data_IF_247313696291
#
_entry.id   IF_247313696291
#
_cell.length_a   1.000
_cell.length_b   1.000
_cell.length_c   1.000
_cell.angle_alpha   90.00
_cell.angle_beta   90.00
_cell.angle_gamma   90.00
#
_symmetry.space_group_name_H-M   'P 1'
#
loop_
_entity.id
_entity.type
_entity.pdbx_description
1 polymer ?
#
# COMPACT_ATOMS: atom_id res chain seq x y z
N UNK A 1 -14.59 -4.97 -18.47
CA UNK A 1 -14.28 -5.72 -20.01
C UNK A 1 -15.08 -6.71 -20.17
N UNK A 2 -15.39 -7.95 -19.28
CA UNK A 2 -16.39 -9.05 -20.53
C UNK A 2 -17.78 -8.21 -20.56
N UNK A 3 -18.20 -7.21 -19.83
CA UNK A 3 -19.50 -6.48 -20.67
C UNK A 3 -19.43 -5.50 -21.41
N UNK A 4 -17.92 -4.71 -21.58
CA UNK A 4 -17.68 -3.94 -22.60
C UNK A 4 -17.96 -2.69 -22.30
N UNK A 5 -17.56 -2.23 -20.92
CA UNK A 5 -17.90 -1.28 -20.51
C UNK A 5 -16.42 -0.55 -19.81
N UNK A 6 -15.03 -1.17 -20.45
CA UNK A 6 -13.93 -0.85 -19.79
C UNK A 6 -13.74 -0.98 -21.52
N UNK A 7 -12.99 0.62 -21.56
CA UNK A 7 -12.29 0.93 -23.47
C UNK A 7 -11.08 0.09 -23.15
N UNK A 8 -10.11 0.38 -22.27
CA UNK A 8 -8.86 -0.12 -21.99
C UNK A 8 -8.19 -0.56 -20.27
N UNK A 9 -7.00 -1.05 -20.18
CA UNK A 9 -6.80 -1.70 -19.18
C UNK A 9 -5.08 -1.18 -19.22
N UNK A 10 -4.28 -0.93 -17.99
CA UNK A 10 -3.14 -0.73 -17.71
C UNK A 10 -2.89 -2.23 -16.83
N UNK A 11 -1.90 -2.98 -17.35
CA UNK A 11 -1.44 -4.37 -16.66
C UNK A 11 0.14 -4.10 -16.24
N UNK A 12 0.67 -3.60 -14.77
CA UNK A 12 1.72 -3.67 -14.49
C UNK A 12 2.25 -4.32 -13.74
N UNK A 13 3.36 -5.27 -14.04
CA UNK A 13 3.77 -6.43 -13.04
C UNK A 13 2.73 -7.45 -12.63
N UNK A 14 1.34 -7.45 -13.17
CA UNK A 14 0.43 -8.61 -12.86
C UNK A 14 0.47 -9.37 -14.27
N UNK A 15 -0.40 -10.75 -14.18
CA UNK A 15 -0.25 -11.35 -14.92
C UNK A 15 -2.00 -12.22 -15.01
N UNK A 16 -2.97 -11.78 -14.65
CA UNK A 16 -4.57 -11.75 -14.78
C UNK A 16 -4.67 -12.73 -15.48
N UNK A 17 -4.21 -12.86 -16.80
CA UNK A 17 -4.50 -14.10 -17.84
C UNK A 17 -3.98 -15.38 -17.03
N UNK A 18 -3.46 -15.33 -16.37
CA UNK A 18 -3.25 -16.69 -15.42
C UNK A 18 -3.57 -16.79 -14.24
N UNK A 19 -3.05 -15.52 -13.08
CA UNK A 19 -3.65 -15.15 -12.18
C UNK A 19 -5.43 -14.98 -11.26
N UNK A 20 -6.00 -14.82 -12.61
CA UNK A 20 -7.65 -14.92 -12.25
C UNK A 20 -7.80 -16.49 -11.87
N UNK A 21 -8.89 -16.41 -11.14
CA UNK A 21 -9.20 -17.72 -10.44
C UNK A 21 -10.17 -18.43 -11.62
N UNK A 22 -10.72 -17.73 -12.42
CA UNK A 22 -10.96 -18.09 -14.03
C UNK A 22 -10.62 -17.23 -15.29
N UNK A 23 -9.08 -17.98 -15.60
CA UNK A 23 -8.91 -17.94 -16.83
C UNK A 23 -9.45 -17.70 -18.05
N UNK A 24 -9.91 -18.44 -18.36
CA UNK A 24 -10.52 -18.80 -19.32
C UNK A 24 -11.51 -17.28 -19.95
N UNK A 25 -12.28 -16.79 -19.16
CA UNK A 25 -13.01 -15.57 -18.43
C UNK A 25 -12.44 -14.27 -18.59
N UNK A 26 -11.18 -14.63 -18.09
CA UNK A 26 -10.22 -13.20 -17.97
C UNK A 26 -9.56 -13.05 -19.36
N UNK A 27 -9.31 -14.16 -20.25
CA UNK A 27 -8.63 -14.13 -21.19
C UNK A 27 -9.61 -13.68 -22.31
N UNK A 28 -10.82 -14.35 -22.22
CA UNK A 28 -11.86 -13.72 -23.28
C UNK A 28 -12.19 -12.37 -23.10
N UNK A 29 -12.14 -11.91 -21.77
CA UNK A 29 -12.90 -10.20 -21.40
C UNK A 29 -11.56 -9.40 -21.96
N UNK A 30 -10.44 -9.62 -21.79
CA UNK A 30 -9.42 -9.24 -22.10
C UNK A 30 -9.64 -9.14 -23.77
N UNK A 31 -9.98 -9.83 -24.63
CA UNK A 31 -10.06 -9.47 -25.99
C UNK A 31 -11.10 -8.81 -26.45
N UNK A 32 -11.65 -8.29 -25.24
CA UNK A 32 -12.83 -7.07 -25.17
C UNK A 32 -12.49 -5.67 -25.51
N UNK A 33 -11.33 -5.46 -24.91
CA UNK A 33 -10.92 -4.19 -25.08
C UNK A 33 -10.49 -3.58 -26.17
N UNK A 34 -10.60 -1.74 -26.14
CA UNK A 34 -9.99 -1.78 -27.47
C UNK A 34 -8.85 -1.20 -27.69
N UNK A 35 -8.09 -1.36 -26.44
CA UNK A 35 -6.27 -0.93 -25.87
C UNK A 35 -5.83 -1.97 -24.44
N UNK A 36 -4.71 -2.29 -24.66
CA UNK A 36 -4.05 -3.16 -23.52
C UNK A 36 -2.78 -2.62 -23.39
N UNK A 37 -2.94 -1.90 -22.03
CA UNK A 37 -1.03 -1.38 -21.65
C UNK A 37 -0.34 -2.66 -20.58
N UNK A 38 0.50 -3.94 -21.33
CA UNK A 38 1.04 -4.73 -20.41
C UNK A 38 2.63 -4.13 -20.48
N UNK A 39 3.02 -4.24 -19.29
CA UNK A 39 4.09 -3.34 -18.39
C UNK A 39 4.98 -4.50 -17.40
N UNK A 40 5.70 -5.31 -18.22
CA UNK A 40 6.78 -6.40 -17.48
C UNK A 40 8.03 -6.88 -17.60
N UNK A 41 8.89 -7.37 -17.10
CA UNK A 41 10.41 -7.63 -17.44
C UNK A 41 10.13 -8.48 -18.46
N UNK A 42 9.26 -9.43 -18.65
CA UNK A 42 8.91 -10.18 -20.01
C UNK A 42 7.78 -10.60 -20.22
N UNK A 43 7.95 -11.19 -21.66
CA UNK A 43 6.41 -11.07 -21.71
C UNK A 43 5.79 -12.06 -21.72
N UNK A 44 4.50 -11.84 -20.85
CA UNK A 44 3.37 -12.53 -20.58
C UNK A 44 2.50 -12.98 -20.82
N UNK A 45 1.35 -13.89 -20.26
CA UNK A 45 0.51 -14.62 -21.26
C UNK A 45 -0.60 -13.14 -21.03
N UNK A 46 -0.74 -12.61 -20.37
CA UNK A 46 -1.27 -11.01 -20.02
C UNK A 46 -1.60 -10.64 -21.48
N UNK A 47 0.68 -9.93 -22.07
CA UNK A 47 0.56 -9.77 -22.98
C UNK A 47 0.08 -10.17 -24.49
N UNK A 48 0.54 -11.69 -24.48
CA UNK A 48 0.37 -12.54 -25.30
C UNK A 48 -1.00 -13.15 -25.46
N UNK A 49 -1.69 -13.08 -25.04
CA UNK A 49 -3.00 -13.43 -24.68
C UNK A 49 -3.95 -13.72 -26.57
N UNK A 50 -3.57 -12.54 -27.06
CA UNK A 50 -4.62 -12.64 -27.95
C UNK A 50 -4.10 -13.49 -29.11
N UNK A 51 -2.60 -14.02 -29.22
CA UNK A 51 -2.26 -15.47 -29.97
C UNK A 51 -1.96 -16.28 -29.36
N UNK A 52 -1.35 -16.57 -28.03
CA UNK A 52 -0.45 -17.40 -27.88
C UNK A 52 -1.36 -18.30 -26.34
N UNK A 53 -2.93 -17.81 -26.25
CA UNK A 53 -3.73 -17.96 -25.60
C UNK A 53 -4.10 -19.81 -25.86
N UNK A 54 -4.56 -20.47 -24.76
CA UNK A 54 -5.67 -21.29 -25.09
C UNK A 54 -6.80 -21.64 -26.07
N UNK A 55 -7.10 -20.23 -25.81
CA UNK A 55 -8.74 -19.62 -26.62
C UNK A 55 -8.22 -19.72 -28.41
N UNK A 56 -7.05 -19.42 -28.34
CA UNK A 56 -6.45 -19.32 -29.94
C UNK A 56 -5.91 -20.46 -30.33
N UNK A 57 -5.82 -21.40 -29.75
CA UNK A 57 -5.64 -22.47 -29.74
C UNK A 57 -6.36 -23.07 -30.26
N UNK A 58 -7.35 -23.45 -29.66
CA UNK A 58 -9.27 -23.63 -29.40
C UNK A 58 -9.99 -23.49 -30.77
N UNK A 59 -9.44 -22.81 -31.40
CA UNK A 59 -10.04 -21.60 -32.56
C UNK A 59 -11.57 -20.94 -31.65
N UNK A 60 -11.23 -20.38 -30.55
CA UNK A 60 -12.11 -19.42 -29.69
C UNK A 60 -12.46 -17.70 -29.72
N UNK A 61 -10.95 -17.62 -30.30
CA UNK A 61 -10.63 -16.11 -30.22
C UNK A 61 -9.52 -16.22 -31.63
N UNK A 62 -9.02 -15.23 -32.37
CA UNK A 62 -8.46 -15.08 -33.54
C UNK A 62 -7.71 -14.22 -33.86
N UNK A 63 -6.54 -14.26 -33.42
CA UNK A 63 -5.23 -13.08 -33.72
C UNK A 63 -6.06 -12.13 -34.92
N UNK A 64 -6.68 -12.25 -36.24
CA UNK A 64 -6.80 -11.57 -37.68
C UNK A 64 -8.46 -10.90 -36.90
N UNK A 65 -9.01 -11.54 -36.03
CA UNK A 65 -10.70 -10.56 -35.47
C UNK A 65 -10.15 -9.99 -34.60
N UNK A 66 -9.16 -10.19 -33.62
CA UNK A 66 -9.08 -9.13 -32.42
C UNK A 66 -8.72 -7.74 -32.68
N UNK A 67 -9.96 -6.83 -31.96
CA UNK A 67 -9.54 -5.56 -32.61
C UNK A 67 -8.62 -4.31 -31.40
N UNK A 68 -8.63 -5.38 -30.32
CA UNK A 68 -7.54 -4.84 -29.30
C UNK A 68 -6.08 -4.71 -29.79
N UNK A 69 -5.62 -2.87 -28.87
CA UNK A 69 -4.24 -2.99 -29.06
C UNK A 69 -3.79 -2.81 -28.39
N UNK A 70 -2.37 -4.04 -28.73
CA UNK A 70 -1.74 -4.35 -27.34
C UNK A 70 -0.35 -3.47 -27.62
N UNK A 71 0.30 -2.87 -26.30
CA UNK A 71 1.12 -2.43 -25.97
C UNK A 71 1.82 -3.25 -24.50
N UNK A 72 3.30 -3.41 -25.31
CA UNK A 72 4.37 -4.19 -24.22
C UNK A 72 5.30 -3.55 -24.09
N UNK A 73 5.18 -2.77 -23.09
CA UNK A 73 6.86 -2.33 -22.81
C UNK A 73 7.19 -3.18 -21.81
N UNK A 74 8.91 -2.93 -22.18
CA UNK A 74 9.69 -3.65 -20.92
C UNK A 74 9.73 -2.59 -19.39
N UNK A 75 10.09 -3.56 -18.65
CA UNK A 75 10.20 -3.11 -17.21
C UNK A 75 11.33 -3.47 -16.70
N UNK A 76 12.02 -2.55 -15.83
CA UNK A 76 13.26 -3.06 -15.61
C UNK A 76 13.20 -3.44 -14.31
N UNK A 77 14.64 -4.40 -14.05
CA UNK A 77 14.05 -5.28 -12.66
C UNK A 77 14.06 -4.60 -11.30
N UNK A 78 14.33 -5.78 -10.12
CA UNK A 78 14.50 -4.93 -9.20
C UNK A 78 15.66 -4.28 -8.99
N UNK A 79 17.12 -5.00 -9.15
CA UNK A 79 18.36 -4.32 -9.16
C UNK A 79 18.53 -3.81 -10.14
N UNK A 80 17.79 -3.27 -11.22
CA UNK A 80 18.26 -2.51 -12.42
C UNK A 80 17.66 -0.88 -11.79
N UNK A 81 16.73 -0.65 -10.45
CA UNK A 81 16.45 0.51 -10.04
C UNK A 81 16.18 1.05 -8.66
N UNK A 82 16.66 2.31 -8.09
CA UNK A 82 16.51 2.83 -7.29
C UNK A 82 14.89 3.12 -6.89
N UNK A 83 14.79 2.84 -5.27
CA UNK A 83 13.60 3.18 -4.42
C UNK A 83 13.37 2.37 -3.30
N UNK A 84 12.25 2.98 -2.50
CA UNK A 84 11.89 2.10 -1.09
C UNK A 84 10.92 0.82 -1.61
N UNK A 85 10.51 -0.10 -1.02
CA UNK A 85 10.12 -1.09 -0.69
C UNK A 85 10.09 -1.17 0.70
N UNK A 86 8.70 -1.42 1.24
CA UNK A 86 8.10 -2.68 2.15
C UNK A 86 7.88 -3.85 2.17
N UNK A 87 8.33 -4.21 3.60
CA UNK A 87 8.39 -5.43 3.57
C UNK A 87 7.33 -6.13 4.42
N UNK A 88 7.08 -7.10 4.98
CA UNK A 88 5.96 -7.94 5.76
C UNK A 88 6.20 -7.55 7.40
N UNK A 89 7.13 -7.06 7.50
CA UNK A 89 7.39 -5.91 9.07
C UNK A 89 6.94 -5.07 8.87
N UNK A 90 6.38 -3.84 8.08
CA UNK A 90 6.22 -2.36 7.67
C UNK A 90 7.74 -2.23 7.74
N UNK A 91 8.29 -2.90 7.68
CA UNK A 91 9.97 -1.98 7.64
C UNK A 91 10.24 -1.93 5.82
N UNK A 92 9.94 -0.39 5.79
CA UNK A 92 10.63 0.05 4.48
C UNK A 92 11.77 0.44 4.48
N UNK A 93 12.58 0.29 3.50
CA UNK A 93 14.16 -0.07 3.34
C UNK A 93 14.22 0.40 1.62
N UNK A 94 15.61 1.32 1.52
CA UNK A 94 15.86 1.65 0.33
C UNK A 94 16.66 0.45 -0.32
N UNK A 95 17.15 0.70 -1.54
CA UNK A 95 17.51 -0.13 -2.43
C UNK A 95 18.28 0.80 -3.32
N UNK A 96 19.82 0.66 -3.96
CA UNK A 96 19.63 1.46 -4.70
C UNK A 96 20.13 0.73 -5.91
N UNK A 97 20.41 1.25 -7.16
CA UNK A 97 20.21 0.96 -8.38
C UNK A 97 21.90 0.22 -8.63
N UNK A 98 21.79 -1.25 -9.11
CA UNK A 98 23.00 -2.02 -8.73
C UNK A 98 23.48 -1.99 -11.13
N UNK A 99 22.70 -2.40 -11.47
CA UNK A 99 23.28 -2.04 -13.29
C UNK A 99 21.60 -1.60 -14.02
N UNK A 100 22.25 -1.21 -15.16
CA UNK A 100 21.47 -0.37 -16.12
C UNK A 100 20.61 -2.05 -16.92
N UNK A 101 19.20 -1.12 -16.51
CA UNK A 101 17.97 -2.20 -17.06
C UNK A 101 18.58 -2.73 -19.05
N UNK A 102 18.45 -3.92 -19.29
CA UNK A 102 18.15 -4.14 -20.74
C UNK A 102 17.58 -3.47 -22.02
N UNK A 103 18.44 -3.22 -22.79
CA UNK A 103 17.74 -2.40 -23.92
C UNK A 103 17.12 -1.23 -23.40
N UNK A 104 15.88 -1.05 -23.64
CA UNK A 104 14.93 -0.16 -23.56
C UNK A 104 14.34 -0.58 -22.61
N UNK A 105 14.35 -1.06 -21.60
CA UNK A 105 13.00 -1.71 -19.84
C UNK A 105 13.62 -0.28 -19.28
N UNK A 106 13.19 0.51 -18.51
CA UNK A 106 12.79 1.62 -17.78
C UNK A 106 12.05 1.16 -16.69
N UNK A 107 12.15 2.33 -15.42
CA UNK A 107 11.55 2.15 -14.04
C UNK A 107 10.46 1.89 -14.31
N UNK A 108 9.76 2.22 -13.23
CA UNK A 108 8.20 2.26 -13.06
C UNK A 108 8.10 3.78 -12.63
N UNK A 109 8.72 4.35 -12.09
CA UNK A 109 8.89 5.56 -11.85
C UNK A 109 9.08 6.31 -12.91
N UNK A 110 9.86 5.82 -13.99
CA UNK A 110 9.83 6.85 -15.00
C UNK A 110 8.96 6.90 -16.08
N UNK A 111 8.23 5.21 -15.95
CA UNK A 111 7.32 5.30 -17.24
C UNK A 111 6.19 6.07 -16.56
N UNK A 112 6.29 5.65 -15.26
CA UNK A 112 4.53 6.63 -14.63
C UNK A 112 4.93 8.46 -15.03
N UNK A 113 5.60 8.56 -14.61
CA UNK A 113 6.25 10.27 -14.41
C UNK A 113 6.24 10.74 -15.79
N UNK A 114 7.06 9.78 -16.84
CA UNK A 114 6.81 10.54 -18.11
C UNK A 114 5.61 10.11 -18.98
N UNK A 115 4.57 9.31 -18.85
CA UNK A 115 3.20 9.31 -19.34
C UNK A 115 2.67 10.75 -18.25
N UNK A 116 2.59 10.58 -16.85
CA UNK A 116 1.86 12.11 -16.77
C UNK A 116 2.17 13.07 -16.94
N UNK A 117 3.80 13.78 -17.44
CA UNK A 117 3.95 14.78 -17.79
C UNK A 117 3.49 15.06 -19.50
N UNK A 118 2.88 14.09 -20.18
CA UNK A 118 2.40 13.86 -21.81
C UNK A 118 1.22 13.98 -21.54
N UNK A 119 0.62 13.04 -20.56
CA UNK A 119 -0.95 13.94 -20.15
C UNK A 119 -1.55 15.14 -19.65
N UNK A 120 -0.29 15.44 -18.40
CA UNK A 120 -0.62 16.80 -18.38
C UNK A 120 -0.33 17.62 -19.76
N UNK A 121 0.68 17.31 -20.60
CA UNK A 121 0.80 18.64 -21.36
C UNK A 121 -0.03 18.54 -22.62
N UNK A 122 -0.69 17.05 -22.83
CA UNK A 122 -1.98 17.40 -23.72
C UNK A 122 -3.21 17.97 -23.24
N UNK A 123 -3.68 18.12 -22.29
CA UNK A 123 -5.00 19.15 -21.78
C UNK A 123 -4.23 19.89 -20.99
N UNK A 124 -3.14 20.91 -21.36
CA UNK A 124 -2.54 22.00 -20.62
C UNK A 124 -3.89 23.51 -21.25
N UNK A 125 -4.14 23.28 -22.31
CA UNK A 125 -4.96 23.81 -22.84
C UNK A 125 -6.67 23.85 -23.17
N UNK A 126 -6.89 22.81 -22.43
CA UNK A 126 -8.12 21.88 -22.24
C UNK A 126 -8.59 22.48 -21.11
N UNK A 127 -9.51 23.35 -21.13
CA UNK A 127 -10.18 24.21 -19.52
C UNK A 127 -11.64 23.17 -18.98
N UNK A 128 -11.74 22.11 -20.05
CA UNK A 128 -12.88 21.12 -19.82
C UNK A 128 -13.10 20.86 -18.09
N UNK A 129 -14.00 20.47 -17.53
CA UNK A 129 -13.98 20.46 -16.47
C UNK A 129 -13.57 19.09 -15.91
N UNK A 130 -13.70 17.86 -16.98
CA UNK A 130 -13.40 16.81 -16.68
C UNK A 130 -11.58 16.96 -16.46
N UNK A 131 -10.99 17.23 -17.21
CA UNK A 131 -9.73 17.57 -17.30
C UNK A 131 -8.88 18.18 -15.80
N UNK A 132 -9.88 19.00 -15.40
CA UNK A 132 -9.05 19.73 -13.81
C UNK A 132 -8.42 19.29 -13.18
N UNK A 133 -8.90 18.75 -12.76
CA UNK A 133 -7.83 17.35 -11.93
C UNK A 133 -6.26 16.95 -12.49
N UNK A 134 -6.28 16.53 -13.57
CA UNK A 134 -5.19 16.25 -14.27
C UNK A 134 -4.01 17.71 -14.61
N UNK A 135 -4.95 19.10 -14.81
CA UNK A 135 -4.01 20.24 -14.75
C UNK A 135 -3.64 20.60 -13.55
N UNK A 136 -4.18 19.96 -11.86
CA UNK A 136 -4.03 20.69 -10.95
C UNK A 136 -3.12 19.88 -9.70
N UNK A 137 -2.70 18.70 -10.59
CA UNK A 137 -1.77 17.68 -9.79
C UNK A 137 -0.31 18.41 -10.08
N UNK A 138 0.33 18.13 -8.30
CA UNK A 138 1.74 18.37 -8.84
C UNK A 138 2.75 17.41 -9.02
N UNK A 139 3.53 17.65 -10.07
CA UNK A 139 4.19 16.56 -11.00
C UNK A 139 5.75 17.06 -11.57
N UNK A 140 6.10 18.06 -10.59
CA UNK A 140 7.55 18.89 -11.15
C UNK A 140 8.65 17.93 -10.48
N UNK A 141 8.92 16.62 -9.72
CA UNK A 141 10.11 15.99 -9.69
C UNK A 141 11.23 16.40 -10.28
N UNK A 142 12.44 16.55 -9.55
CA UNK A 142 13.65 16.42 -10.52
C UNK A 142 13.95 15.35 -10.90
N UNK A 143 14.92 15.40 -12.21
CA UNK A 143 15.43 14.44 -12.89
C UNK A 143 16.81 14.21 -13.03
N UNK A 144 16.74 12.72 -13.32
CA UNK A 144 18.47 13.03 -13.42
C UNK A 144 19.25 11.68 -14.58
N UNK A 145 20.48 11.86 -14.63
CA UNK A 145 20.81 11.11 -15.81
C UNK A 145 20.56 11.83 -17.39
N UNK A 146 21.05 11.12 -18.55
CA UNK A 146 20.58 10.97 -19.81
C UNK A 146 19.51 10.63 -20.12
N UNK A 147 18.65 9.70 -19.54
CA UNK A 147 16.84 9.57 -19.22
C UNK A 147 16.06 10.24 -18.81
N UNK A 148 16.67 11.00 -18.15
CA UNK A 148 15.59 11.90 -17.10
C UNK A 148 14.76 11.02 -16.11
N UNK A 149 15.71 10.10 -15.55
CA UNK A 149 14.79 9.54 -14.70
C UNK A 149 14.46 10.38 -13.30
N UNK A 150 13.27 10.32 -12.91
CA UNK A 150 12.67 10.99 -11.74
C UNK A 150 13.38 10.72 -10.03
N UNK A 151 13.78 11.61 -9.72
CA UNK A 151 14.66 11.28 -8.14
C UNK A 151 13.28 10.55 -7.62
N UNK A 152 13.98 9.29 -7.09
CA UNK A 152 13.05 8.64 -5.74
C UNK A 152 12.91 8.88 -4.53
N UNK A 153 13.64 9.61 -4.06
CA UNK A 153 13.54 9.86 -2.87
C UNK A 153 12.87 11.68 -2.79
N UNK A 154 12.60 12.50 -4.28
CA UNK A 154 11.38 13.41 -3.81
C UNK A 154 10.14 12.87 -3.67
N UNK A 155 9.48 11.89 -4.41
CA UNK A 155 8.92 10.95 -4.29
C UNK A 155 8.35 10.86 -2.97
N UNK A 156 9.79 10.34 -2.49
CA UNK A 156 9.30 9.69 -1.21
C UNK A 156 9.54 10.47 0.26
N UNK A 157 10.24 11.96 -0.27
CA UNK A 157 9.48 13.12 0.63
C UNK A 157 8.60 13.41 0.21
N UNK A 158 7.60 13.46 -0.88
CA UNK A 158 5.96 14.03 -0.79
C UNK A 158 5.37 13.16 -0.25
N UNK A 159 5.69 11.93 -0.09
CA UNK A 159 5.09 11.01 0.65
C UNK A 159 5.30 11.12 2.52
N UNK A 160 6.38 11.07 2.41
CA UNK A 160 6.50 11.64 4.22
C UNK A 160 6.19 12.96 4.55
N UNK A 161 5.85 13.87 3.76
CA UNK A 161 4.77 15.04 4.21
C UNK A 161 5.83 16.32 4.38
N UNK A 162 5.08 17.36 3.96
CA UNK A 162 5.44 18.88 4.40
C UNK A 162 4.83 19.45 4.99
N UNK A 163 4.81 20.62 5.51
CA UNK A 163 4.61 21.86 6.10
C UNK A 163 4.22 22.89 5.18
N UNK A 164 3.72 23.50 4.65
CA UNK A 164 3.05 24.51 3.49
C UNK A 164 3.28 25.82 3.43
N UNK A 165 3.26 26.81 4.79
CA UNK A 165 3.46 27.73 4.96
C UNK A 165 5.32 27.78 5.02
N UNK A 166 6.05 26.83 5.44
CA UNK A 166 7.51 27.28 5.08
C UNK A 166 8.66 25.46 4.35
N UNK A 167 7.63 24.81 3.45
CA UNK A 167 7.89 24.38 2.90
C UNK A 167 9.19 23.20 3.21
N UNK A 168 8.89 22.71 4.79
CA UNK A 168 9.56 21.62 5.34
C UNK A 168 9.26 20.57 5.88
N UNK A 169 9.83 19.45 6.09
CA UNK A 169 9.40 18.08 6.20
C UNK A 169 9.02 17.74 7.27
N UNK A 170 7.62 17.32 6.85
CA UNK A 170 7.39 16.49 8.74
C UNK A 170 8.18 15.74 8.98
N UNK A 171 8.21 15.46 11.09
CA UNK A 171 9.12 15.07 11.12
C UNK A 171 8.33 13.60 11.89
N UNK A 172 6.98 13.76 12.13
CA UNK A 172 6.63 12.95 12.69
C UNK A 172 5.05 13.07 12.49
N UNK A 173 3.87 11.76 12.77
CA UNK A 173 2.78 11.96 12.20
C UNK A 173 1.86 12.79 12.74
N UNK A 174 2.24 13.12 14.18
CA UNK A 174 1.25 14.02 15.12
C UNK A 174 1.46 15.46 14.40
N UNK A 175 2.47 16.21 13.47
CA UNK A 175 2.87 17.57 12.95
C UNK A 175 1.75 17.64 11.99
N UNK A 176 0.71 16.39 11.50
CA UNK A 176 -0.06 16.32 10.89
C UNK A 176 -1.26 17.39 10.91
N UNK A 177 -1.90 17.87 9.76
CA UNK A 177 -3.17 19.25 10.70
C UNK A 177 -4.00 18.86 8.88
N UNK A 178 -5.80 18.63 9.76
CA UNK A 178 -6.85 18.75 8.89
C UNK A 178 -7.63 20.11 8.59
N UNK A 179 -6.69 21.26 8.24
CA UNK A 179 -7.24 22.80 8.08
C UNK A 179 -6.77 22.86 7.31
N UNK A 180 -5.41 22.08 6.21
CA UNK A 180 -4.76 22.16 5.39
C UNK A 180 -3.37 22.93 5.40
N UNK A 181 -2.80 23.12 5.98
CA UNK A 181 -1.08 23.36 6.37
C UNK A 181 -0.08 22.83 5.93
N UNK A 182 -0.37 21.42 5.85
CA UNK A 182 0.30 19.97 5.93
C UNK A 182 -0.33 19.49 4.88
N UNK A 183 0.75 18.75 3.51
CA UNK A 183 0.36 17.75 2.56
C UNK A 183 1.39 16.55 2.47
N UNK A 184 0.43 15.59 2.60
CA UNK A 184 1.43 14.16 2.94
C UNK A 184 0.92 13.42 2.15
N UNK A 185 1.78 12.74 1.38
CA UNK A 185 1.53 11.59 0.40
C UNK A 185 0.90 10.57 1.11
N UNK A 186 1.12 9.67 1.82
CA UNK A 186 1.29 8.71 3.18
C UNK A 186 1.19 8.95 4.37
N UNK A 187 0.63 9.12 5.32
CA UNK A 187 0.67 9.82 6.69
C UNK A 187 1.19 8.66 7.70
N UNK A 188 1.05 7.75 6.96
CA UNK A 188 1.98 6.30 8.00
C UNK A 188 3.22 6.13 7.74
N UNK A 189 3.68 6.97 6.70
CA UNK A 189 5.04 7.14 6.35
C UNK A 189 5.55 8.12 6.80
N UNK A 190 5.07 9.33 7.65
CA UNK A 190 5.50 10.28 7.82
C UNK A 190 6.73 10.23 8.97
N UNK A 191 7.41 10.79 9.13
CA UNK A 191 8.79 10.47 9.69
C UNK A 191 9.69 9.92 9.47
N UNK A 192 9.37 9.02 8.27
CA UNK A 192 10.44 8.26 7.18
C UNK A 192 11.34 9.90 6.82
N UNK A 193 11.36 10.75 6.12
CA UNK A 193 12.25 11.22 6.01
C UNK A 193 12.15 13.02 6.57
N UNK A 194 12.31 12.75 7.64
CA UNK A 194 12.18 13.70 8.78
C UNK A 194 13.08 15.11 8.61
N UNK A 195 13.98 14.99 8.28
CA UNK A 195 14.42 16.57 7.68
C UNK A 195 15.45 16.52 6.40
N UNK A 196 15.46 17.61 5.24
CA UNK A 196 16.62 17.37 4.30
C UNK A 196 17.14 16.46 3.63
N UNK A 197 18.42 15.71 4.57
CA UNK A 197 19.40 15.27 4.49
C UNK A 197 19.26 13.75 5.40
N UNK A 198 18.07 13.65 5.50
CA UNK A 198 17.68 12.04 6.52
C UNK A 198 16.90 10.99 6.12
N UNK A 199 17.01 9.86 5.34
CA UNK A 199 16.53 9.28 4.23
C UNK A 199 16.59 7.92 5.24
N UNK A 200 15.38 7.81 6.30
CA UNK A 200 15.47 6.66 7.08
C UNK A 200 14.88 4.95 6.46
N UNK A 201 14.68 4.96 5.36
CA UNK A 201 14.26 4.08 4.44
C UNK A 201 16.23 3.73 4.37
N UNK A 202 17.28 4.54 4.03
CA UNK A 202 18.44 4.58 3.65
C UNK A 202 19.22 3.79 5.19
N UNK A 203 18.65 4.52 6.53
CA UNK A 203 19.89 3.78 7.02
C UNK A 203 20.27 2.36 7.44
N UNK A 204 21.85 2.39 7.63
CA UNK A 204 22.18 0.96 8.11
C UNK A 204 22.94 0.67 8.98
N UNK A 205 22.15 1.47 10.64
CA UNK A 205 23.59 1.14 11.26
C UNK A 205 21.92 0.73 12.44
N UNK A 206 21.98 -0.52 12.72
CA UNK A 206 20.85 -1.25 13.40
C UNK A 206 21.49 -1.17 15.04
N UNK A 207 20.78 -0.55 15.60
CA UNK A 207 21.36 -1.02 17.09
C UNK A 207 19.88 -1.65 18.02
N UNK A 208 20.12 -1.92 18.88
CA UNK A 208 19.57 -2.65 20.19
C UNK A 208 18.73 -4.11 19.54
N UNK A 209 17.50 -4.35 20.61
CA UNK A 209 17.01 -6.44 20.12
C UNK A 209 16.86 -5.75 18.84
N UNK A 210 15.46 -4.76 19.01
CA UNK A 210 14.47 -4.69 17.37
C UNK A 210 15.01 -3.83 16.39
N UNK A 211 16.48 -3.78 16.18
CA UNK A 211 17.18 -3.12 15.30
C UNK A 211 16.63 -1.88 14.40
N UNK A 212 16.64 -0.77 15.38
CA UNK A 212 16.38 0.79 15.18
C UNK A 212 17.49 1.40 14.55
N UNK A 213 17.04 2.30 13.75
CA UNK A 213 18.14 2.35 12.49
C UNK A 213 18.68 1.44 11.35
N UNK A 214 18.10 0.25 11.45
CA UNK A 214 18.06 -0.24 10.20
C UNK A 214 16.79 -0.10 9.61
N UNK A 215 16.39 0.67 8.43
CA UNK A 215 15.54 1.06 7.99
C UNK A 215 14.51 2.19 8.39
N UNK A 216 12.84 2.21 7.93
CA UNK A 216 11.86 2.71 9.33
C UNK A 216 10.68 1.94 8.84
N UNK A 217 10.39 1.44 10.17
CA UNK A 217 8.78 0.71 10.46
C UNK A 217 7.57 1.64 10.55
N UNK A 218 6.39 1.50 9.29
CA UNK A 218 5.57 2.68 9.97
C UNK A 218 4.60 1.89 10.84
N UNK A 219 4.06 2.85 11.43
CA UNK A 219 3.81 3.71 11.96
C UNK A 219 5.43 4.55 13.05
N UNK A 220 5.83 5.10 12.63
CA UNK A 220 6.60 6.16 13.72
C UNK A 220 7.87 5.24 13.76
N UNK A 221 8.38 4.36 13.44
CA UNK A 221 9.42 3.44 13.38
C UNK A 221 9.07 2.57 14.87
N UNK A 222 7.85 2.26 15.03
CA UNK A 222 7.48 1.40 15.57
C UNK A 222 7.56 -0.40 15.57
N UNK A 223 8.36 -1.29 15.73
CA UNK A 223 8.50 -2.52 15.20
C UNK A 223 8.23 -3.71 15.45
N UNK A 224 7.17 -3.28 17.02
CA UNK A 224 6.10 -4.59 17.09
C UNK A 224 4.84 -3.40 17.62
N UNK A 225 3.82 -3.58 17.10
CA UNK A 225 2.23 -2.92 16.77
C UNK A 225 1.38 -3.47 17.86
N UNK A 226 0.73 -2.42 18.61
CA UNK A 226 0.17 -2.78 20.36
C UNK A 226 0.89 -2.87 21.02
N UNK A 227 2.50 -2.53 21.27
CA UNK A 227 3.27 -3.23 21.91
C UNK A 227 2.58 -2.41 23.89
N UNK A 228 1.88 -1.56 23.40
CA UNK A 228 0.87 -1.25 24.65
C UNK A 228 0.88 -2.37 25.80
N UNK A 229 0.11 -3.18 24.82
CA UNK A 229 -0.51 -4.51 25.21
C UNK A 229 0.34 -4.98 26.52
N UNK A 230 1.72 -5.10 25.97
CA UNK A 230 2.83 -5.61 26.83
C UNK A 230 3.29 -5.57 28.18
N UNK A 231 2.64 -4.10 28.22
CA UNK A 231 2.18 -4.07 29.78
C UNK A 231 0.88 -4.28 30.79
N UNK A 232 0.81 -3.98 31.64
CA UNK A 232 -0.56 -4.19 32.69
C UNK A 232 -0.98 -3.09 32.47
N UNK A 233 -2.43 -2.74 32.65
CA UNK A 233 -3.35 -2.17 33.27
C UNK A 233 -2.45 -0.87 34.10
N UNK A 234 -1.85 -1.18 34.92
CA UNK A 234 -0.71 -0.50 35.66
C UNK A 234 0.40 0.32 35.29
N UNK A 235 0.79 0.11 34.32
CA UNK A 235 1.50 0.26 33.41
C UNK A 235 3.24 -0.28 33.68
N UNK A 236 2.71 -1.28 34.19
CA UNK A 236 4.29 -2.09 34.56
C UNK A 236 4.19 -3.15 33.64
N UNK A 237 5.10 -4.18 33.02
CA UNK A 237 5.48 -5.19 32.38
C UNK A 237 5.01 -6.34 32.77
N UNK A 238 4.26 -7.09 32.12
CA UNK A 238 3.78 -8.35 32.51
C UNK A 238 4.90 -9.24 32.74
N UNK A 239 5.75 -9.20 31.93
CA UNK A 239 7.30 -9.97 32.43
C UNK A 239 8.08 -9.37 32.02
N UNK A 240 9.49 -9.11 32.88
CA UNK A 240 10.82 -8.30 32.78
C UNK A 240 11.85 -9.01 31.68
N UNK A 241 11.36 -10.26 31.46
CA UNK A 241 11.92 -10.79 30.34
C UNK A 241 11.65 -10.86 28.54
N UNK A 242 10.28 -10.12 28.77
CA UNK A 242 9.96 -9.74 27.44
C UNK A 242 8.86 -8.60 27.59
N UNK A 243 9.43 -7.88 28.29
CA UNK A 243 8.48 -6.31 28.34
C UNK A 243 9.33 -5.58 26.70
N UNK A 244 8.56 -5.00 26.27
CA UNK A 244 8.89 -3.98 25.05
C UNK A 244 8.43 -2.57 25.65
N UNK A 245 7.22 -2.10 26.28
CA UNK A 245 6.98 -0.75 27.07
C UNK A 245 6.77 -0.77 28.04
N UNK A 246 6.90 0.05 28.94
CA UNK A 246 6.45 -0.07 30.21
C UNK A 246 6.04 1.80 30.41
N UNK A 247 5.25 2.38 31.87
CA UNK A 247 5.23 3.40 32.34
C UNK A 247 6.69 3.85 33.23
N UNK A 248 7.00 4.71 32.78
CA UNK A 248 8.31 5.62 33.74
C UNK A 248 7.16 6.24 34.52
N UNK A 249 7.30 6.42 35.58
CA UNK A 249 6.43 7.26 36.80
C UNK A 249 7.08 8.60 36.86
N UNK A 250 9.24 8.65 36.64
CA UNK A 250 9.38 9.87 37.00
C UNK A 250 9.47 10.63 35.95
N UNK A 251 9.18 10.30 34.71
CA UNK A 251 9.12 10.98 33.42
C UNK A 251 7.71 11.42 32.61
N UNK A 252 6.91 10.91 34.00
CA UNK A 252 5.44 10.67 33.07
C UNK A 252 5.49 10.38 31.59
N UNK A 253 5.49 9.35 31.24
CA UNK A 253 5.97 8.80 29.74
C UNK A 253 6.01 7.59 29.54
N UNK A 254 5.21 6.85 28.46
CA UNK A 254 5.87 5.46 28.29
C UNK A 254 7.08 5.43 27.34
N UNK A 255 7.97 4.41 27.94
CA UNK A 255 8.62 4.75 27.35
C UNK A 255 9.37 2.77 27.18
N UNK A 256 10.15 2.84 26.37
CA UNK A 256 10.68 0.58 26.23
C UNK A 256 11.97 0.87 25.47
N UNK A 257 11.85 -0.38 24.95
CA UNK A 257 12.57 -0.75 23.80
C UNK A 257 12.04 -0.89 22.67
N UNK A 258 11.14 -0.63 22.32
CA UNK A 258 10.53 -0.03 21.59
C UNK A 258 9.66 1.50 21.20
N UNK A 259 9.73 2.14 20.30
CA UNK A 259 8.88 3.24 19.93
C UNK A 259 7.16 3.00 20.97
N UNK A 260 7.06 3.41 21.64
CA UNK A 260 5.49 3.33 21.73
C UNK A 260 4.46 3.37 20.69
N UNK A 261 3.71 2.15 20.71
CA UNK A 261 2.24 2.84 19.59
C UNK A 261 1.14 3.09 20.72
N UNK A 262 1.34 4.04 21.25
CA UNK A 262 0.69 4.69 22.28
C UNK A 262 0.86 6.08 22.40
N UNK A 263 -0.08 6.85 22.81
CA UNK A 263 -0.38 8.38 23.33
C UNK A 263 1.09 7.89 24.57
N UNK A 264 2.34 8.80 24.22
CA UNK A 264 3.32 8.94 24.56
C UNK A 264 3.23 9.45 26.37
N UNK A 265 2.46 10.68 26.47
CA UNK A 265 1.98 11.17 27.76
C UNK A 265 0.51 10.46 28.71
N UNK A 266 -0.05 9.97 27.89
CA UNK A 266 -0.98 8.91 28.30
C UNK A 266 -1.19 8.28 29.87
N UNK A 267 -1.56 8.75 31.28
CA UNK A 267 -1.30 7.71 31.89
C UNK A 267 -1.81 6.55 31.84
N UNK A 268 -1.61 5.48 32.64
CA UNK A 268 -2.51 3.79 32.46
C UNK A 268 -3.74 4.50 33.22
N UNK A 269 -3.60 5.36 34.70
CA UNK A 269 -4.78 5.42 34.94
C UNK A 269 -5.75 6.54 34.64
N UNK A 270 -5.61 6.88 33.22
CA UNK A 270 -6.02 7.68 32.65
C UNK A 270 -7.75 7.63 32.60
N UNK A 271 -8.76 7.73 33.27
CA UNK A 271 -9.91 7.35 32.87
C UNK A 271 -10.80 7.79 32.05
N UNK A 272 -11.47 6.52 31.43
CA UNK A 272 -12.02 7.00 29.87
C UNK A 272 -12.80 7.84 29.82
N UNK A 273 -13.02 8.70 28.77
CA UNK A 273 -14.14 10.08 28.69
C UNK A 273 -15.06 10.18 27.26
N UNK A 274 -15.97 8.38 27.13
CA UNK A 274 -16.75 8.36 25.99
C UNK A 274 -17.44 9.06 26.09
N UNK A 275 -18.48 10.04 26.67
CA UNK A 275 -18.98 10.67 26.18
C UNK A 275 -19.03 12.10 26.15
N UNK A 276 -17.79 12.02 25.87
CA UNK A 276 -17.04 13.66 25.48
C UNK A 276 -15.75 13.75 24.98
N UNK A 277 -15.50 12.47 24.91
CA UNK A 277 -13.60 12.66 24.36
C UNK A 277 -13.69 12.04 22.22
N UNK A 278 -13.06 12.30 21.56
CA UNK A 278 -13.27 12.10 20.32
C UNK A 278 -11.75 11.35 19.74
N UNK A 279 -12.20 10.23 19.09
CA UNK A 279 -10.85 9.25 18.76
C UNK A 279 -10.20 8.80 20.16
N UNK A 280 -8.71 8.97 20.10
CA UNK A 280 -7.79 8.35 20.97
C UNK A 280 -8.25 8.94 22.37
N UNK A 281 -8.93 10.20 22.04
CA UNK A 281 -9.16 10.44 24.11
C UNK A 281 -10.40 10.08 24.50
N UNK A 282 -11.26 9.80 24.13
CA UNK A 282 -12.59 8.74 24.57
C UNK A 282 -11.67 7.78 25.36
N UNK A 283 -10.53 6.68 24.90
CA UNK A 283 -10.08 5.55 25.70
C UNK A 283 -9.32 6.16 27.09
N UNK A 284 -9.97 5.11 27.95
CA UNK A 284 -8.73 5.19 28.95
C UNK A 284 -7.26 4.90 28.86
N UNK A 285 -6.57 5.09 29.61
CA UNK A 285 -5.54 5.17 29.47
C UNK A 285 -4.49 3.43 29.66
N UNK A 286 -5.90 2.57 30.26
CA UNK A 286 -5.41 0.95 30.52
C UNK A 286 -5.89 0.28 28.97
N UNK A 287 -6.15 1.10 27.96
CA UNK A 287 -6.80 0.42 26.26
C UNK A 287 -5.65 0.47 25.66
N UNK A 288 -4.93 -0.36 25.25
CA UNK A 288 -3.79 -0.82 24.64
C UNK A 288 -4.24 -0.52 22.96
N UNK A 289 -5.43 -0.99 22.65
CA UNK A 289 -5.59 -1.05 21.32
C UNK A 289 -6.43 0.69 20.51
N UNK A 290 -5.49 1.31 20.34
CA UNK A 290 -6.17 2.72 19.77
C UNK A 290 -6.90 2.91 18.59
N UNK A 291 -6.79 1.96 17.80
CA UNK A 291 -7.58 1.44 16.07
C UNK A 291 -9.13 0.73 16.43
N UNK A 292 -9.04 0.36 17.87
CA UNK A 292 -10.07 -0.06 18.00
C UNK A 292 -11.13 0.71 18.86
N UNK A 293 -12.33 1.13 18.61
CA UNK A 293 -13.64 2.00 19.53
C UNK A 293 -13.34 1.96 20.72
N UNK A 294 -13.03 0.81 20.98
CA UNK A 294 -13.40 -0.22 22.78
C UNK A 294 -12.10 0.14 23.51
N UNK A 295 -11.26 0.25 22.34
CA UNK A 295 -9.66 -0.09 22.88
C UNK A 295 -9.50 -1.53 23.38
N UNK A 296 -9.79 -2.19 22.90
CA UNK A 296 -9.42 -3.76 23.47
C UNK A 296 -9.14 -4.82 22.10
N UNK A 297 -8.62 -5.66 22.34
CA UNK A 297 -8.15 -6.63 21.53
C UNK A 297 -9.32 -7.80 21.24
N UNK A 298 -10.14 -7.96 20.34
CA UNK A 298 -11.43 -9.09 20.09
C UNK A 298 -10.16 -10.57 19.28
N UNK A 299 -10.27 -11.34 20.93
CA UNK A 299 -9.88 -12.60 20.16
C UNK A 299 -11.72 -13.30 19.75
N UNK A 300 -11.52 -13.68 18.55
CA UNK A 300 -12.79 -14.82 18.55
C UNK A 300 -12.30 -15.70 18.51
N UNK A 301 -12.86 -16.75 19.43
CA UNK A 301 -12.92 -17.83 19.39
C UNK A 301 -13.24 -18.23 17.61
N UNK A 302 -12.74 -19.67 17.31
CA UNK A 302 -13.17 -20.15 16.14
C UNK A 302 -14.83 -20.90 16.52
N UNK A 303 -16.07 -19.79 16.07
CA UNK A 303 -17.28 -20.70 16.09
C UNK A 303 -17.15 -22.14 15.40
N UNK A 304 -17.75 -22.60 16.12
CA UNK A 304 -17.50 -24.37 15.60
C UNK A 304 -19.24 -24.28 14.55
N UNK A 305 -18.63 -24.53 13.74
CA UNK A 305 -19.92 -24.33 12.55
C UNK A 305 -20.96 -25.11 13.51
N UNK A 306 -21.95 -24.74 13.68
CA UNK A 306 -23.37 -24.88 14.30
C UNK A 306 -24.00 -26.28 13.55
N UNK A 307 -23.70 -27.72 14.10
CA UNK A 307 -24.79 -28.80 13.27
C UNK A 307 -26.41 -28.15 13.30
N UNK A 308 -26.63 -28.14 12.21
CA UNK A 308 -27.98 -28.09 12.00
C UNK A 308 -28.76 -27.91 12.78
N UNK A 309 -29.81 -27.03 13.62
CA UNK A 309 -31.02 -26.70 14.17
C UNK A 309 -31.55 -25.85 13.28
N UNK A 310 -32.56 -26.03 12.24
CA UNK A 310 -33.37 -25.38 11.17
C UNK A 310 -34.04 -24.13 12.16
N UNK A 311 -34.31 -23.17 11.80
CA UNK A 311 -34.68 -22.34 11.99
C UNK A 311 -34.62 -20.67 11.14
N UNK A 312 -35.58 -20.18 10.52
CA UNK A 312 -35.46 -19.69 8.96
C UNK A 312 -35.17 -17.99 10.11
N UNK A 313 -34.19 -17.74 9.00
CA UNK A 313 -34.18 -16.22 8.81
C UNK A 313 -33.61 -16.04 7.60
N UNK A 314 -34.10 -14.56 6.88
CA UNK A 314 -33.46 -14.13 5.42
C UNK A 314 -32.19 -13.66 5.36
N UNK A 315 -31.57 -14.62 4.60
CA UNK A 315 -30.28 -13.70 4.35
C UNK A 315 -30.45 -13.54 2.98
N UNK A 316 -29.79 -12.54 2.09
CA UNK A 316 -29.07 -12.01 0.71
C UNK A 316 -28.10 -12.73 0.61
N UNK A 317 -27.95 -12.85 -0.39
CA UNK A 317 -26.91 -13.18 -1.06
C UNK A 317 -26.58 -14.73 -1.07
N UNK A 318 -26.62 -15.87 -2.17
CA UNK A 318 -25.27 -16.08 -3.42
C UNK A 318 -25.47 -17.56 -3.58
N UNK A 319 -26.17 -16.72 -4.81
CA UNK A 319 -25.85 -17.80 -5.91
C UNK A 319 -24.89 -18.70 -6.30
N UNK A 320 -24.16 -19.39 -5.87
CA UNK A 320 -23.04 -20.20 -6.77
C UNK A 320 -22.47 -21.35 -6.11
N UNK A 321 -23.49 -22.08 -6.18
CA UNK A 321 -23.30 -23.93 -6.40
C UNK A 321 -23.95 -24.64 -6.97
N UNK A 322 -24.30 -25.05 -7.98
CA UNK A 322 -24.84 -26.02 -8.68
C UNK A 322 -24.57 -25.99 -10.42
N UNK A 323 -23.58 -27.13 -10.04
CA UNK A 323 -23.92 -28.07 -11.80
C UNK A 323 -22.42 -28.57 -11.37
N UNK A 324 -22.02 -28.93 -10.47
CA UNK A 324 -21.51 -30.58 -10.28
C UNK A 324 -21.08 -31.58 -9.87
N UNK A 325 -22.60 -32.39 -10.27
CA UNK A 325 -22.96 -33.81 -9.66
C UNK A 325 -24.25 -34.18 -10.64
N UNK A 326 -24.11 -34.65 -11.74
CA UNK A 326 -25.31 -35.84 -12.70
C UNK A 326 -24.59 -35.80 -14.13
N UNK A 327 -23.25 -36.79 -14.26
CA UNK A 327 -23.34 -37.58 -15.24
C UNK A 327 -21.99 -38.75 -14.78
N UNK A 328 -22.91 -39.26 -14.15
CA UNK A 328 -21.90 -41.33 -13.45
C UNK A 328 -23.24 -42.13 -13.19
N UNK A 329 -23.98 -42.08 -14.38
CA UNK A 329 -24.73 -43.04 -14.09
C UNK A 329 -25.26 -43.41 -15.83
N UNK A 330 -24.77 -43.65 -16.74
CA UNK A 330 -25.35 -44.44 -17.50
C UNK A 330 -24.55 -45.26 -18.73
#
# INVERSE_FOLDING_TARGET
>A
MADGKLDGLFVMGQNPAVGASNGRLERKALARLKWLVARDMVETETASFWYASPEVERGELSPESLATEVFLFPAAGTAEKSGTFTNTQRLLQHREKALDPPGDARSETWFVFHLGRRLKARVNHDESPRNKGLRALTWDYATEGPLAEPRSEDVLREINGWSLPDYKQLSHIKDLKNDGPTACGAWIYCGVFPEENRNRANERNPKDLLGHGWGFSWPNDCRIIYNRASARPDGKPWSERKKLVWWDEAKLEWTGLDNPDYEKKTPPDKPANIHKGRGTEALGGARPFTLHPDGVGSCSPPVPMPRSRKMNVEVQSLVAEKSWSDNAAR
#
